data_IF_870528885454
#
_entry.id   IF_870528885454
#
_cell.length_a   1.000
_cell.length_b   1.000
_cell.length_c   1.000
_cell.angle_alpha   90.00
_cell.angle_beta   90.00
_cell.angle_gamma   90.00
#
_symmetry.space_group_name_H-M   'P 1'
#
loop_
_entity.id
_entity.type
_entity.pdbx_description
1 polymer ?
#
# COMPACT_ATOMS: atom_id res chain seq x y z
N UNK A 1 -54.24 -25.28 22.98
CA UNK A 1 -52.86 -25.34 22.74
C UNK A 1 -51.93 -23.66 23.03
N UNK A 2 -52.19 -23.56 24.40
CA UNK A 2 -52.61 -24.31 25.53
C UNK A 2 -50.65 -24.48 25.61
N UNK A 3 -50.52 -24.08 26.86
CA UNK A 3 -49.10 -24.35 27.59
C UNK A 3 -48.26 -25.24 27.56
N UNK A 4 -47.04 -24.48 26.95
CA UNK A 4 -45.57 -24.97 26.98
C UNK A 4 -44.65 -24.31 27.52
N UNK A 5 -45.17 -22.74 27.68
CA UNK A 5 -43.93 -21.44 28.29
C UNK A 5 -45.07 -21.13 29.95
N UNK A 6 -43.94 -21.39 30.56
CA UNK A 6 -44.44 -21.19 32.05
C UNK A 6 -45.15 -22.53 32.83
N UNK A 7 -44.45 -23.12 33.38
CA UNK A 7 -44.06 -24.18 34.48
C UNK A 7 -43.40 -25.19 34.35
N UNK A 8 -41.86 -25.00 35.10
CA UNK A 8 -41.54 -25.62 36.38
C UNK A 8 -40.65 -24.59 37.36
N UNK A 9 -41.27 -23.86 37.91
CA UNK A 9 -40.48 -23.11 39.18
C UNK A 9 -40.99 -23.71 40.42
N UNK A 10 -40.93 -24.93 40.99
CA UNK A 10 -40.94 -25.69 42.45
C UNK A 10 -40.33 -27.29 42.39
N UNK A 11 -39.51 -27.28 42.55
CA UNK A 11 -39.11 -28.26 43.43
C UNK A 11 -37.98 -28.17 44.34
N UNK A 12 -38.01 -27.79 46.16
CA UNK A 12 -37.31 -27.24 46.56
C UNK A 12 -37.16 -28.55 47.91
N UNK A 13 -36.05 -29.39 47.53
CA UNK A 13 -35.95 -30.39 48.64
C UNK A 13 -35.68 -31.51 48.04
N UNK A 14 -34.47 -32.34 47.89
CA UNK A 14 -33.87 -33.46 49.61
C UNK A 14 -32.83 -33.31 48.96
N UNK A 15 -31.95 -33.07 50.00
CA UNK A 15 -30.26 -33.93 50.19
C UNK A 15 -29.92 -35.26 49.78
N UNK A 16 -28.69 -34.61 48.79
CA UNK A 16 -27.92 -35.92 48.16
C UNK A 16 -26.92 -35.51 47.70
N UNK A 17 -25.84 -36.06 48.97
CA UNK A 17 -24.57 -35.42 48.94
C UNK A 17 -23.77 -36.49 47.69
N UNK A 18 -23.78 -35.99 46.47
CA UNK A 18 -22.71 -36.00 45.54
C UNK A 18 -21.40 -35.39 45.32
N UNK A 19 -20.41 -35.06 46.02
CA UNK A 19 -19.16 -34.49 45.89
C UNK A 19 -18.78 -35.18 44.63
N UNK A 20 -19.15 -34.62 43.86
CA UNK A 20 -18.54 -34.80 42.34
C UNK A 20 -16.67 -34.02 42.49
N UNK A 21 -15.64 -34.47 42.37
CA UNK A 21 -14.25 -34.61 42.77
C UNK A 21 -14.17 -33.82 41.32
N UNK A 22 -14.05 -32.88 40.42
CA UNK A 22 -13.43 -32.12 39.12
C UNK A 22 -12.69 -31.52 39.27
N UNK A 23 -11.62 -31.27 39.59
CA UNK A 23 -10.83 -29.76 39.87
C UNK A 23 -10.75 -29.15 38.31
N UNK A 24 -11.77 -28.85 37.67
CA UNK A 24 -11.69 -28.32 36.55
C UNK A 24 -11.88 -26.77 36.64
N UNK A 25 -10.83 -25.79 37.46
CA UNK A 25 -10.76 -24.87 37.82
C UNK A 25 -11.47 -23.88 36.19
N UNK A 26 -12.11 -23.12 36.73
CA UNK A 26 -12.67 -22.22 35.45
C UNK A 26 -11.30 -21.41 35.46
N UNK A 27 -10.10 -21.65 34.57
CA UNK A 27 -9.53 -20.79 33.70
C UNK A 27 -10.21 -19.30 33.07
N UNK A 28 -10.11 -18.40 33.87
CA UNK A 28 -10.24 -17.23 33.64
C UNK A 28 -9.87 -17.27 32.60
N UNK A 29 -10.44 -17.28 31.45
CA UNK A 29 -9.79 -16.13 29.77
C UNK A 29 -9.92 -14.82 29.93
N UNK A 30 -8.46 -14.39 30.08
CA UNK A 30 -8.46 -13.19 30.14
C UNK A 30 -8.30 -12.72 29.14
N UNK A 31 -9.87 -11.86 28.56
CA UNK A 31 -9.86 -10.93 27.58
C UNK A 31 -8.21 -9.88 27.28
N UNK A 32 -6.97 -10.79 26.33
CA UNK A 32 -6.20 -9.77 26.84
C UNK A 32 -6.74 -8.42 25.56
N UNK A 33 -5.82 -7.13 26.47
CA UNK A 33 -5.70 -6.12 25.89
C UNK A 33 -6.12 -6.29 23.93
N UNK A 34 -6.61 -5.99 23.00
CA UNK A 34 -5.85 -5.81 21.97
C UNK A 34 -5.04 -4.81 21.50
N UNK A 35 -4.16 -5.48 20.76
CA UNK A 35 -2.68 -5.21 20.29
C UNK A 35 -2.77 -3.22 19.74
N UNK A 36 -4.04 -3.29 19.92
CA UNK A 36 -4.59 -1.86 18.89
C UNK A 36 -4.83 -1.12 20.03
N UNK A 37 -5.03 -1.14 21.02
CA UNK A 37 -6.37 -0.36 22.35
C UNK A 37 -5.71 0.56 22.09
N UNK A 38 -4.40 1.28 21.91
CA UNK A 38 -4.06 2.78 22.15
C UNK A 38 -3.60 3.30 20.91
N UNK A 39 -3.92 2.90 19.73
CA UNK A 39 -3.27 3.63 18.55
C UNK A 39 -4.13 4.84 18.33
N UNK A 40 -3.19 5.98 18.37
CA UNK A 40 -3.64 6.90 18.01
C UNK A 40 -3.78 7.17 15.96
N UNK A 41 -4.88 7.62 15.64
CA UNK A 41 -5.10 8.34 14.71
C UNK A 41 -4.31 8.64 14.02
N UNK A 42 -3.27 8.70 13.05
CA UNK A 42 -2.49 9.52 12.13
C UNK A 42 -3.71 10.79 11.71
N UNK A 43 -2.60 12.15 11.52
CA UNK A 43 -3.22 13.17 10.71
C UNK A 43 -3.64 12.98 9.43
N UNK A 44 -4.84 12.88 8.97
CA UNK A 44 -4.97 12.69 7.23
C UNK A 44 -4.42 13.16 6.52
N UNK A 45 -3.74 13.20 5.32
CA UNK A 45 -3.20 13.58 4.45
C UNK A 45 -3.66 14.65 3.76
N UNK A 46 -3.43 16.40 4.37
CA UNK A 46 -4.33 17.13 3.78
C UNK A 46 -4.89 16.96 2.10
N UNK A 47 -3.79 16.95 1.15
CA UNK A 47 -4.08 16.74 -0.39
C UNK A 47 -5.26 15.64 -0.72
N UNK A 48 -5.56 14.51 0.05
CA UNK A 48 -6.19 13.74 0.15
C UNK A 48 -7.53 13.69 0.60
N UNK A 49 -7.43 14.35 1.55
CA UNK A 49 -8.71 14.89 2.07
C UNK A 49 -9.31 16.26 0.70
N UNK A 50 -8.50 16.48 0.42
CA UNK A 50 -8.98 17.93 -0.02
C UNK A 50 -9.57 16.69 -1.91
N UNK A 51 -9.01 16.21 -2.18
CA UNK A 51 -9.82 15.14 -2.91
C UNK A 51 -11.09 14.78 -2.73
N UNK A 52 -11.25 14.18 -1.79
CA UNK A 52 -12.22 13.73 -1.12
C UNK A 52 -13.51 14.62 -0.79
N UNK A 53 -13.07 15.71 -0.76
CA UNK A 53 -13.89 16.81 -0.07
C UNK A 53 -14.34 16.95 -2.17
N UNK A 54 -13.87 17.03 -2.72
CA UNK A 54 -13.73 17.65 -4.31
C UNK A 54 -14.61 16.27 -4.83
N UNK A 55 -14.74 15.35 -4.75
CA UNK A 55 -15.56 14.49 -4.81
C UNK A 55 -16.82 14.18 -4.19
N UNK A 56 -17.14 14.60 -3.37
CA UNK A 56 -18.33 14.44 -2.26
C UNK A 56 -18.97 15.77 -3.15
N UNK A 57 -18.46 16.59 -3.48
CA UNK A 57 -19.16 17.97 -3.79
C UNK A 57 -20.02 17.60 -5.10
N UNK A 58 -21.36 17.89 -5.09
CA UNK A 58 -22.30 17.76 -6.34
C UNK A 58 -22.09 19.02 -7.03
N UNK A 59 -21.56 19.94 -6.89
CA UNK A 59 -21.75 20.90 -7.73
C UNK A 59 -21.19 20.93 -9.34
N UNK A 60 -21.80 21.14 -10.43
CA UNK A 60 -21.73 21.31 -11.87
C UNK A 60 -20.46 22.04 -12.16
N UNK A 61 -19.77 23.03 -11.66
CA UNK A 61 -18.88 24.20 -11.88
C UNK A 61 -17.53 23.59 -10.50
N UNK A 62 -17.49 22.67 -10.37
CA UNK A 62 -16.10 22.01 -9.00
C UNK A 62 -14.79 21.75 -10.55
N UNK A 63 -13.53 22.78 -9.97
CA UNK A 63 -12.58 22.23 -10.25
C UNK A 63 -11.77 21.73 -9.56
N UNK A 64 -10.91 20.42 -9.86
CA UNK A 64 -10.04 20.15 -8.99
C UNK A 64 -8.59 20.60 -9.33
N UNK A 65 -7.77 20.75 -8.47
CA UNK A 65 -6.55 21.98 -8.11
C UNK A 65 -5.48 21.02 -7.03
N UNK A 66 -5.91 19.86 -6.60
CA UNK A 66 -5.23 19.27 -5.46
C UNK A 66 -4.17 18.14 -5.85
N UNK A 67 -4.47 17.58 -6.88
CA UNK A 67 -3.64 16.54 -7.44
C UNK A 67 -2.80 17.23 -8.32
N UNK A 68 -1.50 17.14 -8.62
CA UNK A 68 -0.85 17.11 -9.60
C UNK A 68 -0.72 16.47 -10.72
N UNK A 69 -1.78 16.02 -11.55
CA UNK A 69 -1.78 14.85 -12.42
C UNK A 69 -2.83 15.80 -13.73
N UNK A 70 -2.08 15.16 -14.38
CA UNK A 70 -2.61 15.64 -16.19
C UNK A 70 -3.80 15.58 -16.68
N UNK A 71 -4.44 16.07 -17.00
CA UNK A 71 -5.93 15.91 -17.29
C UNK A 71 -6.13 16.48 -18.92
N UNK A 72 -7.15 15.87 -19.34
CA UNK A 72 -7.93 16.55 -20.74
C UNK A 72 -8.55 17.49 -20.35
N UNK A 73 -9.28 18.65 -21.76
CA UNK A 73 -9.86 19.60 -21.15
C UNK A 73 -10.79 19.48 -20.68
N UNK A 74 -11.51 18.03 -20.75
CA UNK A 74 -12.70 18.06 -19.97
C UNK A 74 -12.40 17.24 -18.49
N UNK A 75 -11.35 17.56 -18.09
CA UNK A 75 -10.68 17.21 -16.69
C UNK A 75 -10.40 15.50 -16.27
N UNK A 76 -10.73 14.81 -17.52
CA UNK A 76 -10.38 13.59 -16.88
C UNK A 76 -9.33 12.92 -17.20
N UNK A 77 -8.68 11.69 -16.29
CA UNK A 77 -7.29 11.29 -16.20
C UNK A 77 -7.34 10.94 -17.80
N UNK A 78 -5.93 11.75 -18.19
CA UNK A 78 -5.20 11.66 -19.73
C UNK A 78 -3.99 10.63 -19.67
N UNK A 79 -4.03 9.74 -20.59
CA UNK A 79 -3.05 8.45 -20.66
C UNK A 79 -2.06 9.02 -22.08
N UNK A 80 -1.05 8.86 -22.12
CA UNK A 80 -0.10 8.86 -23.68
C UNK A 80 -0.35 7.89 -24.50
N UNK A 81 -0.51 8.32 -25.44
CA UNK A 81 -0.56 7.15 -26.85
C UNK A 81 0.43 6.10 -26.62
N UNK A 82 1.72 7.07 -26.37
CA UNK A 82 2.84 5.83 -26.20
C UNK A 82 2.97 5.04 -25.23
N UNK A 83 2.23 5.34 -24.25
CA UNK A 83 1.83 4.15 -23.14
C UNK A 83 0.84 3.17 -23.49
N UNK A 84 -0.44 3.98 -24.00
CA UNK A 84 -1.25 2.35 -24.49
C UNK A 84 -0.40 2.10 -25.89
N UNK A 85 0.23 2.10 -26.29
CA UNK A 85 1.15 1.22 -27.45
C UNK A 85 1.69 0.65 -26.39
N UNK A 86 2.91 0.93 -25.78
CA UNK A 86 3.69 0.18 -25.07
C UNK A 86 3.17 -0.84 -24.14
N UNK A 87 1.76 -0.77 -23.73
CA UNK A 87 0.78 -1.97 -23.10
C UNK A 87 0.41 -2.72 -24.00
N UNK A 88 -0.25 -2.44 -25.17
CA UNK A 88 -0.16 -3.13 -25.76
C UNK A 88 0.40 -4.33 -26.79
N UNK A 89 1.80 -4.19 -27.02
CA UNK A 89 2.87 -4.37 -26.85
C UNK A 89 3.57 -5.35 -25.93
N UNK A 90 3.62 -5.30 -24.86
CA UNK A 90 3.95 -6.02 -23.93
C UNK A 90 2.68 -7.10 -23.22
N UNK A 91 1.49 -6.66 -23.66
CA UNK A 91 0.77 -7.65 -23.27
C UNK A 91 0.46 -8.70 -25.22
N UNK A 92 0.90 -8.50 -26.52
CA UNK A 92 1.34 -9.20 -26.87
C UNK A 92 2.42 -10.15 -26.70
N UNK A 93 3.14 -9.49 -26.07
CA UNK A 93 4.92 -10.27 -26.19
C UNK A 93 4.42 -11.68 -24.81
N UNK A 94 3.92 -11.06 -24.00
CA UNK A 94 3.16 -11.91 -23.00
C UNK A 94 2.35 -12.78 -23.62
N UNK A 95 1.57 -13.01 -24.02
CA UNK A 95 0.48 -13.50 -25.07
C UNK A 95 1.34 -15.12 -25.72
N UNK A 96 2.35 -14.49 -26.33
CA UNK A 96 3.38 -14.99 -26.87
C UNK A 96 4.59 -15.80 -26.46
N UNK A 97 4.78 -15.55 -25.49
CA UNK A 97 5.67 -16.25 -24.56
C UNK A 97 7.20 -15.41 -24.79
N UNK A 98 6.86 -14.28 -25.20
CA UNK A 98 8.35 -13.60 -25.16
C UNK A 98 8.98 -12.76 -24.15
N UNK A 99 8.27 -12.70 -23.07
CA UNK A 99 8.30 -11.88 -21.87
C UNK A 99 7.81 -13.30 -20.94
N UNK A 100 7.95 -12.88 -19.56
CA UNK A 100 7.73 -13.18 -18.71
C UNK A 100 7.38 -12.64 -16.95
N UNK A 101 7.40 -13.10 -16.08
CA UNK A 101 6.92 -12.43 -14.51
C UNK A 101 7.62 -12.75 -13.80
N UNK A 102 8.95 -13.03 -13.86
CA UNK A 102 9.91 -13.91 -12.59
C UNK A 102 10.68 -12.55 -11.79
N UNK A 103 11.15 -12.55 -10.99
CA UNK A 103 11.63 -11.79 -10.23
C UNK A 103 12.60 -10.98 -11.01
N UNK A 104 12.84 -9.69 -10.95
CA UNK A 104 13.93 -8.52 -11.67
C UNK A 104 15.01 -9.18 -10.55
N UNK A 105 16.39 -9.19 -11.12
CA UNK A 105 17.67 -8.42 -10.10
C UNK A 105 17.53 -7.17 -9.38
N UNK A 106 17.73 -7.20 -8.43
CA UNK A 106 18.02 -6.07 -7.43
C UNK A 106 17.89 -4.94 -7.95
N UNK A 107 18.73 -4.51 -9.15
CA UNK A 107 19.17 -3.33 -9.42
C UNK A 107 17.70 -3.10 -10.35
N UNK A 108 17.20 -4.06 -11.03
CA UNK A 108 15.81 -3.51 -11.49
C UNK A 108 16.81 -4.20 -13.32
N UNK A 109 15.22 -4.19 -14.26
CA UNK A 109 15.65 -4.41 -15.41
C UNK A 109 16.68 -3.67 -16.16
N UNK A 110 17.61 -4.00 -16.52
CA UNK A 110 18.69 -3.58 -17.14
C UNK A 110 18.27 -2.82 -18.47
N UNK A 111 17.63 -2.81 -19.40
CA UNK A 111 17.09 -1.97 -20.74
C UNK A 111 16.04 -0.33 -19.79
N UNK A 112 15.42 -0.96 -18.99
CA UNK A 112 15.02 0.60 -17.99
C UNK A 112 15.66 1.48 -17.74
N UNK A 113 16.69 0.74 -16.94
CA UNK A 113 17.86 1.46 -16.12
C UNK A 113 18.81 2.41 -17.42
N UNK A 114 19.43 1.71 -18.41
CA UNK A 114 19.75 1.90 -19.27
C UNK A 114 19.21 3.35 -20.15
N UNK A 115 18.27 3.17 -20.57
CA UNK A 115 17.29 4.09 -21.18
C UNK A 115 16.59 5.38 -19.68
N UNK A 116 16.14 5.19 -18.64
CA UNK A 116 16.53 6.42 -17.64
C UNK A 116 17.37 6.72 -17.64
N UNK A 117 18.88 6.16 -17.52
CA UNK A 117 20.07 7.35 -17.57
C UNK A 117 20.07 8.03 -19.05
N UNK A 118 19.83 6.99 -20.02
CA UNK A 118 19.98 8.03 -21.32
C UNK A 118 19.04 9.30 -21.05
N UNK A 119 17.56 9.23 -20.75
CA UNK A 119 16.87 10.27 -20.33
C UNK A 119 16.86 11.24 -19.59
N UNK A 120 17.62 10.92 -18.73
CA UNK A 120 18.21 11.89 -17.48
C UNK A 120 19.08 12.86 -17.93
N UNK A 121 20.37 11.93 -18.24
CA UNK A 121 21.27 12.41 -18.60
C UNK A 121 22.14 13.23 -19.76
N UNK A 122 20.95 12.81 -20.89
CA UNK A 122 21.35 13.06 -22.44
C UNK A 122 22.32 11.91 -22.52
N UNK A 123 21.49 11.69 -24.21
CA UNK A 123 22.77 10.63 -25.12
C UNK A 123 24.15 10.72 -25.23
N UNK A 124 24.42 12.19 -24.96
CA UNK A 124 25.83 12.01 -25.28
C UNK A 124 26.65 12.96 -23.79
N UNK A 125 26.35 12.16 -22.40
CA UNK A 125 26.84 12.56 -21.45
C UNK A 125 27.91 12.00 -21.46
N UNK A 126 28.86 12.61 -20.92
CA UNK A 126 30.62 12.23 -20.68
C UNK A 126 29.98 11.14 -19.71
N UNK A 127 29.34 11.66 -18.82
CA UNK A 127 29.31 11.26 -16.86
C UNK A 127 28.91 9.42 -17.29
N UNK A 128 27.60 9.30 -18.72
CA UNK A 128 27.57 7.96 -18.80
C UNK A 128 28.96 7.10 -20.08
N UNK A 129 29.41 8.05 -20.76
CA UNK A 129 30.52 7.31 -21.64
C UNK A 129 31.97 7.27 -20.40
N UNK A 130 32.06 7.66 -19.62
CA UNK A 130 33.19 7.72 -18.71
C UNK A 130 32.66 6.45 -17.72
N UNK A 131 31.10 5.97 -17.79
CA UNK A 131 30.85 4.43 -16.27
C UNK A 131 30.42 5.49 -15.30
N UNK A 132 30.28 6.62 -14.80
CA UNK A 132 30.60 7.39 -13.75
C UNK A 132 28.80 7.50 -13.53
N UNK A 133 28.12 7.27 -14.02
CA UNK A 133 26.68 6.88 -13.64
C UNK A 133 26.28 5.77 -12.94
N UNK A 134 26.03 5.34 -11.57
CA UNK A 134 24.95 3.95 -11.39
C UNK A 134 23.77 4.09 -10.93
N UNK A 135 22.47 3.42 -11.62
CA UNK A 135 21.32 3.56 -11.89
C UNK A 135 20.45 2.54 -10.60
N UNK A 136 19.72 2.73 -10.04
CA UNK A 136 18.84 1.41 -9.82
C UNK A 136 17.27 1.97 -10.05
N UNK A 137 16.66 0.58 -10.65
CA UNK A 137 15.34 0.80 -10.41
C UNK A 137 14.25 0.89 -9.20
N UNK A 138 13.27 1.46 -8.74
CA UNK A 138 13.05 2.28 -7.80
C UNK A 138 11.17 2.35 -7.63
N UNK A 139 10.68 2.54 -6.96
CA UNK A 139 9.13 2.50 -6.57
C UNK A 139 8.83 3.75 -7.35
N UNK A 140 9.04 4.62 -7.96
CA UNK A 140 8.81 5.90 -8.48
C UNK A 140 9.96 6.92 -7.84
N UNK A 141 9.05 8.29 -7.82
CA UNK A 141 10.32 9.62 -7.20
C UNK A 141 10.42 9.13 -5.65
N UNK A 142 9.05 8.59 -4.71
CA UNK A 142 9.36 8.28 -3.16
C UNK A 142 10.09 7.46 -2.83
N UNK A 143 10.12 6.34 -3.75
CA UNK A 143 11.46 5.25 -3.51
C UNK A 143 12.81 5.39 -3.82
N UNK A 144 12.97 6.34 -5.06
CA UNK A 144 14.36 6.46 -5.08
C UNK A 144 14.53 7.23 -4.07
N UNK A 145 14.42 8.62 -3.63
CA UNK A 145 14.23 9.32 -2.49
C UNK A 145 15.26 8.66 -1.06
N UNK A 146 13.52 7.90 -1.08
CA UNK A 146 14.20 6.75 0.71
C UNK A 146 15.28 6.07 0.27
N UNK A 147 15.74 5.37 -0.73
CA UNK A 147 16.71 4.28 -0.98
C UNK A 147 18.14 5.40 -1.26
N UNK A 148 17.98 6.78 -1.88
CA UNK A 148 19.34 7.49 -1.95
C UNK A 148 19.46 7.85 -0.24
N UNK A 149 18.47 8.81 0.39
CA UNK A 149 18.69 8.83 1.67
C UNK A 149 19.40 7.65 2.61
N UNK A 150 18.89 6.74 2.49
CA UNK A 150 19.34 5.55 3.44
C UNK A 150 20.59 5.23 2.58
N UNK A 151 21.07 5.22 1.60
CA UNK A 151 22.63 5.29 1.23
C UNK A 151 23.41 6.04 1.57
N UNK A 152 22.94 7.39 1.33
CA UNK A 152 23.56 8.38 1.80
C UNK A 152 24.10 8.38 3.58
N UNK A 153 23.37 8.07 4.30
CA UNK A 153 22.81 7.63 5.69
C UNK A 153 24.09 6.48 6.23
N UNK A 154 24.41 5.88 5.27
CA UNK A 154 25.06 4.15 5.30
C UNK A 154 26.42 4.78 4.70
N UNK A 155 26.79 5.35 3.71
CA UNK A 155 28.14 5.49 3.20
C UNK A 155 28.71 6.95 3.83
N UNK A 156 27.92 8.15 3.92
CA UNK A 156 28.60 8.97 4.20
C UNK A 156 28.19 9.55 5.53
N UNK A 157 27.39 8.56 6.01
CA UNK A 157 27.03 9.04 7.87
C UNK A 157 25.88 9.92 8.05
N UNK A 158 25.52 10.56 6.61
CA UNK A 158 24.46 11.99 6.63
C UNK A 158 23.58 11.56 7.91
N UNK A 159 23.42 12.54 8.84
CA UNK A 159 22.47 12.30 9.86
C UNK A 159 21.20 12.92 9.51
N UNK A 160 21.21 14.17 9.17
CA UNK A 160 19.94 14.78 8.05
C UNK A 160 20.13 14.70 6.51
N UNK A 161 18.64 14.86 5.85
CA UNK A 161 18.92 14.30 4.78
C UNK A 161 17.48 15.51 4.67
N UNK A 162 17.30 16.29 3.46
CA UNK A 162 16.31 17.16 3.16
C UNK A 162 16.32 16.94 1.93
#
# INVERSE_FOLDING_TARGET
>A
NGELTEQVATDVGRAGTMRALFPYGARRVSMAASAWRGTEPTPADPILGLVAAFKADNTSRKVNLAQGAYRTDDGLPFVLESVKEAERRTANALANGLVDKEYLPIEGDAAFRAHSARLVFGAESLSLAEGRCATLQTISGTGAVSVAAAALRQIVGAKEIY
#
